data_IF_738569071001
#
_entry.id   IF_738569071001
#
_cell.length_a   1.000
_cell.length_b   1.000
_cell.length_c   1.000
_cell.angle_alpha   90.00
_cell.angle_beta   90.00
_cell.angle_gamma   90.00
#
_symmetry.space_group_name_H-M   'P 1'
#
loop_
_entity.id
_entity.type
_entity.pdbx_description
1 polymer ?
#
# COMPACT_ATOMS: atom_id res chain seq x y z
N UNK A 1 -0.36 2.33 -13.92
CA UNK A 1 0.81 3.99 -14.16
C UNK A 1 -0.10 5.33 -13.36
N UNK A 2 -1.62 5.44 -14.00
CA UNK A 2 -1.81 6.98 -13.62
C UNK A 2 -2.00 6.85 -11.88
N UNK A 3 -2.33 5.38 -11.62
CA UNK A 3 -2.23 5.00 -10.22
C UNK A 3 -0.86 5.88 -9.49
N UNK A 4 0.38 5.24 -9.63
CA UNK A 4 1.21 5.38 -9.09
C UNK A 4 1.71 6.61 -9.85
N UNK A 5 1.17 7.47 -10.69
CA UNK A 5 1.40 9.35 -10.97
C UNK A 5 0.85 10.01 -10.11
N UNK A 6 -0.17 9.57 -9.93
CA UNK A 6 -1.14 10.40 -8.49
C UNK A 6 -0.59 10.75 -7.12
N UNK A 7 -0.15 9.05 -7.28
CA UNK A 7 0.55 8.99 -5.52
C UNK A 7 1.84 9.77 -5.47
N UNK A 8 2.42 8.98 -6.44
CA UNK A 8 4.11 9.93 -6.44
C UNK A 8 4.09 11.22 -6.26
N UNK A 9 2.52 12.07 -6.89
CA UNK A 9 2.66 13.31 -6.85
C UNK A 9 2.29 13.69 -5.59
N UNK A 10 1.69 13.05 -4.81
CA UNK A 10 1.15 12.92 -3.20
C UNK A 10 2.39 12.67 -2.16
N UNK A 11 3.30 12.19 -2.77
CA UNK A 11 4.31 11.73 -2.25
C UNK A 11 5.74 12.97 -2.21
N UNK A 12 5.64 13.68 -3.27
CA UNK A 12 6.46 14.68 -3.90
C UNK A 12 6.44 16.05 -2.47
N UNK A 13 5.31 15.75 -1.57
CA UNK A 13 5.24 16.62 -0.77
C UNK A 13 5.54 16.31 0.41
N UNK A 14 5.61 15.22 0.96
CA UNK A 14 6.53 13.83 1.71
C UNK A 14 7.56 14.34 2.44
N UNK A 15 8.53 15.04 3.01
CA UNK A 15 9.89 15.08 3.75
C UNK A 15 10.69 13.91 4.17
N UNK A 16 11.60 13.37 3.68
CA UNK A 16 12.64 12.42 4.27
C UNK A 16 11.46 11.31 3.90
N UNK A 17 11.18 10.57 2.64
CA UNK A 17 10.71 9.63 2.27
C UNK A 17 11.57 9.34 1.25
N UNK A 18 11.09 7.34 1.39
CA UNK A 18 11.70 6.74 1.16
C UNK A 18 10.70 5.82 0.17
N UNK A 19 10.55 5.37 -1.22
CA UNK A 19 9.26 5.23 -1.44
C UNK A 19 9.49 3.63 -2.07
N UNK A 20 9.66 2.27 -1.75
CA UNK A 20 9.84 1.13 -2.38
C UNK A 20 8.70 0.70 -3.44
N UNK A 21 8.66 0.44 -4.37
CA UNK A 21 7.52 -0.07 -5.06
C UNK A 21 7.94 -1.44 -5.73
N UNK A 22 7.42 -2.39 -5.37
CA UNK A 22 7.45 -3.94 -5.08
C UNK A 22 6.52 -3.97 -6.10
N UNK A 23 7.23 -4.96 -7.49
CA UNK A 23 6.25 -5.09 -9.35
C UNK A 23 6.26 -6.52 -8.27
N UNK A 24 4.84 -7.03 -8.85
CA UNK A 24 4.53 -8.39 -8.61
C UNK A 24 4.96 -8.63 -10.43
N UNK A 25 5.91 -8.76 -10.73
CA UNK A 25 6.51 -9.49 -11.87
C UNK A 25 7.64 -9.71 -11.81
N UNK A 26 8.15 -10.64 -13.43
CA UNK A 26 9.64 -11.46 -13.56
C UNK A 26 10.60 -10.87 -13.86
N UNK A 27 10.11 -9.12 -14.57
CA UNK A 27 10.68 -8.42 -15.45
C UNK A 27 10.43 -7.06 -15.11
N UNK A 28 11.49 -6.14 -15.38
CA UNK A 28 11.23 -4.39 -15.13
C UNK A 28 10.50 -4.18 -15.81
N UNK A 29 9.47 -3.23 -15.47
CA UNK A 29 8.60 -2.39 -15.82
C UNK A 29 9.39 -1.07 -16.10
N UNK A 30 10.28 -1.15 -17.25
CA UNK A 30 10.58 0.42 -17.77
C UNK A 30 9.72 1.46 -17.59
N UNK A 31 8.93 1.79 -18.11
CA UNK A 31 8.14 2.90 -17.56
C UNK A 31 8.13 3.41 -16.67
N UNK A 32 7.93 2.21 -15.58
CA UNK A 32 7.41 2.94 -14.13
C UNK A 32 9.05 2.87 -13.39
N UNK A 33 10.15 2.28 -13.90
CA UNK A 33 11.66 3.11 -13.86
C UNK A 33 11.91 4.10 -14.42
N UNK A 34 11.62 4.88 -15.13
CA UNK A 34 11.71 5.91 -16.11
C UNK A 34 10.97 7.05 -15.29
N UNK A 35 9.80 6.80 -14.45
CA UNK A 35 8.50 7.62 -13.92
C UNK A 35 8.86 7.74 -12.76
N UNK A 36 9.96 6.81 -12.27
CA UNK A 36 10.18 6.81 -10.09
C UNK A 36 11.32 7.58 -10.52
N UNK A 37 12.40 7.43 -11.48
CA UNK A 37 13.75 8.44 -12.36
C UNK A 37 13.20 9.67 -11.75
N UNK A 38 12.38 10.28 -13.05
CA UNK A 38 11.30 11.66 -13.58
C UNK A 38 10.84 12.22 -11.97
N UNK A 39 10.53 11.59 -10.77
CA UNK A 39 9.79 11.95 -10.00
C UNK A 39 10.72 12.56 -8.79
N UNK A 40 12.17 11.95 -8.94
CA UNK A 40 12.92 12.52 -7.83
C UNK A 40 12.55 12.55 -6.49
N UNK A 41 11.74 11.53 -6.29
CA UNK A 41 11.23 11.00 -5.30
C UNK A 41 12.54 9.68 -4.68
N UNK A 42 13.25 9.59 -3.61
CA UNK A 42 14.41 8.77 -3.01
C UNK A 42 13.19 7.26 -3.47
N UNK A 43 13.71 6.50 -4.06
CA UNK A 43 13.18 4.91 -4.18
C UNK A 43 14.04 3.46 -4.36
N UNK A 44 12.96 2.77 -4.04
CA UNK A 44 13.97 1.47 -4.72
C UNK A 44 12.40 0.88 -5.47
N UNK A 45 12.95 0.23 -6.41
CA UNK A 45 12.36 -0.76 -7.25
C UNK A 45 12.58 -2.12 -7.34
N UNK A 46 11.66 -2.98 -6.92
CA UNK A 46 11.62 -4.90 -6.22
C UNK A 46 10.91 -5.34 -7.16
N UNK A 47 11.53 -6.11 -7.64
CA UNK A 47 10.38 -7.62 -8.78
C UNK A 47 9.89 -8.83 -7.55
N UNK A 48 9.04 -8.59 -6.99
CA UNK A 48 8.85 -9.47 -5.91
C UNK A 48 7.25 -10.58 -6.50
N UNK A 49 7.83 -11.40 -7.34
CA UNK A 49 6.64 -12.12 -7.87
C UNK A 49 5.66 -13.12 -7.66
N UNK A 50 4.54 -13.30 -7.63
CA UNK A 50 3.89 -13.70 -6.62
C UNK A 50 4.68 -15.70 -6.87
N UNK A 51 4.72 -15.90 -5.57
CA UNK A 51 5.08 -17.64 -5.11
C UNK A 51 3.97 -18.30 -6.86
N UNK A 52 4.41 -19.65 -7.35
CA UNK A 52 3.41 -20.06 -8.40
C UNK A 52 2.25 -20.76 -7.42
N UNK A 53 2.74 -22.02 -6.23
CA UNK A 53 1.65 -22.42 -5.43
C UNK A 53 0.43 -21.29 -5.48
N UNK A 54 0.72 -20.08 -5.22
CA UNK A 54 -0.45 -19.11 -4.49
C UNK A 54 -1.39 -18.80 -6.29
N UNK A 55 -0.91 -18.67 -6.84
CA UNK A 55 -1.15 -17.99 -8.16
C UNK A 55 -2.42 -18.80 -8.55
N UNK A 56 -2.21 -20.31 -8.47
CA UNK A 56 -3.66 -21.27 -8.45
C UNK A 56 -4.48 -21.48 -7.61
N UNK A 57 -4.17 -20.81 -6.60
CA UNK A 57 -5.28 -20.13 -5.87
C UNK A 57 -7.06 -19.93 -6.26
N UNK A 58 -7.95 -20.19 -5.92
CA UNK A 58 -9.18 -19.26 -6.25
C UNK A 58 -9.19 -18.39 -5.94
N UNK A 59 -8.98 -18.32 -4.24
CA UNK A 59 -8.81 -16.53 -3.61
C UNK A 59 -7.48 -16.68 -3.58
N UNK A 60 -6.72 -15.73 -4.49
CA UNK A 60 -5.24 -15.26 -4.13
C UNK A 60 -4.68 -13.88 -3.26
N UNK A 61 -4.47 -14.30 -2.55
CA UNK A 61 -3.35 -13.06 -1.62
C UNK A 61 -2.65 -12.37 -2.27
N UNK A 62 -3.01 -10.94 -2.52
CA UNK A 62 -2.72 -10.14 -3.35
C UNK A 62 -1.97 -9.29 -2.63
N UNK A 63 -0.68 -8.82 -3.17
CA UNK A 63 0.29 -7.85 -2.68
C UNK A 63 1.18 -8.87 -1.73
N UNK A 64 0.54 -9.57 -1.30
CA UNK A 64 1.73 -10.51 -0.27
C UNK A 64 3.23 -10.66 -0.44
N UNK A 65 3.66 -10.93 -1.50
CA UNK A 65 4.95 -10.81 -1.97
C UNK A 65 5.83 -10.15 -2.18
N UNK A 66 5.00 -8.91 -2.60
CA UNK A 66 5.51 -7.07 -3.25
C UNK A 66 5.87 -6.24 -1.46
N UNK A 67 4.46 -6.99 -0.24
CA UNK A 67 5.06 -6.08 0.71
C UNK A 67 6.17 -6.61 1.82
N UNK A 68 6.43 -8.40 1.54
CA UNK A 68 6.92 -8.86 2.11
C UNK A 68 8.63 -8.71 1.32
N UNK A 69 8.71 -8.95 0.13
CA UNK A 69 9.77 -8.02 -0.78
C UNK A 69 10.22 -6.62 0.07
N UNK A 70 9.28 -5.49 0.39
CA UNK A 70 9.32 -4.54 0.96
C UNK A 70 9.82 -4.82 2.20
N UNK A 71 9.05 -5.63 3.13
CA UNK A 71 9.89 -5.66 4.35
C UNK A 71 11.28 -6.43 4.85
N UNK A 72 11.74 -7.08 3.58
CA UNK A 72 12.95 -7.62 3.68
C UNK A 72 14.37 -6.54 3.44
N UNK A 73 13.34 -5.80 2.56
CA UNK A 73 14.41 -4.60 2.10
C UNK A 73 14.51 -3.61 3.06
N UNK A 74 13.93 -3.17 4.07
CA UNK A 74 13.74 -2.53 5.08
C UNK A 74 15.06 -3.45 6.14
N UNK A 75 14.56 -4.60 6.44
CA UNK A 75 15.15 -5.19 7.23
C UNK A 75 16.95 -4.57 6.89
N UNK A 76 17.13 -5.28 5.90
CA UNK A 76 18.35 -5.13 5.00
C UNK A 76 19.42 -3.09 4.76
N UNK A 77 18.55 -2.58 4.95
CA UNK A 77 18.76 -1.31 4.66
C UNK A 77 18.36 -0.04 5.59
N UNK A 78 17.40 -0.32 6.42
CA UNK A 78 17.17 0.82 7.09
C UNK A 78 17.52 0.37 8.81
N UNK A 79 17.62 1.20 9.62
CA UNK A 79 18.13 1.29 10.87
C UNK A 79 17.03 2.09 11.70
N UNK A 80 16.26 3.13 11.11
CA UNK A 80 15.37 4.17 11.81
C UNK A 80 14.15 4.25 10.79
N UNK A 81 13.17 4.65 11.06
CA UNK A 81 12.12 5.27 10.57
C UNK A 81 10.97 4.79 10.66
N UNK A 82 9.83 4.87 9.74
CA UNK A 82 8.23 3.99 9.68
C UNK A 82 7.99 3.29 8.60
N UNK A 83 7.74 2.18 8.78
CA UNK A 83 6.77 1.72 7.66
C UNK A 83 5.89 1.71 7.36
N UNK A 84 5.21 2.10 6.28
CA UNK A 84 3.76 2.25 5.93
C UNK A 84 3.45 1.41 4.39
N UNK A 85 2.21 0.89 4.68
CA UNK A 85 2.38 -0.36 3.33
C UNK A 85 1.07 0.39 2.60
N UNK A 86 1.03 1.05 1.74
CA UNK A 86 0.43 2.12 0.55
C UNK A 86 -0.07 1.08 -0.60
N UNK A 87 -1.33 0.69 -0.89
CA UNK A 87 -2.02 0.56 -1.95
C UNK A 87 -1.56 1.61 -3.00
N UNK A 88 -1.39 1.63 -4.55
CA UNK A 88 -1.28 2.46 -5.68
C UNK A 88 -2.75 3.41 -5.40
N UNK A 89 -3.87 2.82 -5.57
CA UNK A 89 -5.07 3.06 -6.13
C UNK A 89 -6.09 3.79 -4.75
N UNK A 90 -5.35 3.74 -3.61
CA UNK A 90 -5.98 4.79 -2.33
C UNK A 90 -5.55 5.78 -2.35
N UNK A 91 -6.43 6.89 -1.61
CA UNK A 91 -6.04 8.44 -1.61
C UNK A 91 -5.45 8.58 -0.12
N UNK A 92 -4.71 9.18 0.03
CA UNK A 92 -3.81 9.67 1.19
C UNK A 92 -3.94 11.28 0.92
N UNK A 93 -3.99 11.79 2.63
CA UNK A 93 -3.47 13.41 2.99
C UNK A 93 -2.65 12.98 3.04
N UNK A 94 -1.63 14.42 2.96
CA UNK A 94 -0.33 14.80 3.41
C UNK A 94 -0.06 14.57 4.84
N UNK A 95 -1.23 14.94 5.91
CA UNK A 95 -1.38 14.54 7.12
C UNK A 95 -1.22 13.44 7.81
N UNK A 96 -1.04 12.57 7.35
CA UNK A 96 -1.35 11.25 7.65
C UNK A 96 0.27 11.06 7.75
N UNK A 97 1.07 11.41 6.80
CA UNK A 97 2.81 11.14 7.03
C UNK A 97 3.31 12.00 8.18
N UNK A 98 2.71 13.08 8.54
CA UNK A 98 2.91 13.78 9.77
C UNK A 98 2.59 13.10 11.31
N UNK A 99 1.36 12.13 10.87
CA UNK A 99 1.23 11.75 12.18
C UNK A 99 1.62 10.36 12.54
N UNK A 100 2.14 9.64 11.60
CA UNK A 100 2.67 8.24 11.00
C UNK A 100 4.14 8.64 11.26
N UNK A 101 4.74 9.61 10.95
CA UNK A 101 6.37 9.84 11.02
C UNK A 101 7.03 9.69 13.08
N UNK A 102 6.32 9.52 13.78
CA UNK A 102 6.55 9.27 15.15
C UNK A 102 6.13 7.96 16.04
N UNK A 103 5.49 7.41 14.65
CA UNK A 103 5.31 5.63 15.40
C UNK A 103 6.64 5.41 16.09
N UNK A 104 6.91 4.76 17.51
CA UNK A 104 7.63 4.16 18.56
C UNK A 104 7.48 3.04 18.20
N UNK A 105 6.03 2.43 17.92
CA UNK A 105 6.13 0.80 17.80
C UNK A 105 5.19 0.46 16.69
N UNK A 106 3.53 0.49 16.63
CA UNK A 106 2.56 0.32 16.22
C UNK A 106 1.90 1.15 15.92
N UNK A 107 1.28 2.36 15.10
CA UNK A 107 0.06 3.21 14.91
C UNK A 107 -0.86 3.18 14.53
N UNK A 108 -1.74 3.17 14.99
CA UNK A 108 -3.34 2.97 14.04
C UNK A 108 -4.29 4.31 13.90
N UNK A 109 -4.92 4.00 12.99
CA UNK A 109 -5.96 4.98 12.55
C UNK A 109 -6.94 5.01 11.66
N UNK A 110 -7.82 6.24 11.58
CA UNK A 110 -9.31 5.21 10.70
C UNK A 110 -9.00 5.24 9.21
N UNK A 111 -9.48 4.50 8.23
CA UNK A 111 -9.83 4.52 7.17
C UNK A 111 -11.21 4.24 6.56
N UNK A 112 -11.44 5.16 5.71
CA UNK A 112 -12.34 5.54 5.13
C UNK A 112 -12.80 4.55 3.56
N UNK A 113 -14.08 4.77 3.52
CA UNK A 113 -14.34 4.02 2.03
C UNK A 113 -13.98 2.33 2.02
N UNK A 114 -14.07 1.82 3.06
CA UNK A 114 -13.73 0.25 3.51
C UNK A 114 -14.89 -0.63 3.57
N UNK A 115 -14.71 -1.76 2.44
CA UNK A 115 -15.22 -2.05 2.28
C UNK A 115 -17.07 -1.66 2.22
N UNK A 116 -18.16 -2.81 2.69
CA UNK A 116 -19.63 -1.82 2.72
C UNK A 116 -20.11 -1.28 4.12
N UNK A 117 -18.95 -1.32 4.99
CA UNK A 117 -19.01 -0.81 6.41
C UNK A 117 -18.58 0.55 6.09
N UNK A 118 -18.02 1.12 4.95
CA UNK A 118 -17.53 2.16 4.21
C UNK A 118 -16.27 2.49 5.22
N UNK A 119 -16.41 2.30 6.65
CA UNK A 119 -14.99 2.26 7.33
C UNK A 119 -14.31 1.47 8.15
N UNK A 120 -13.20 1.79 8.37
CA UNK A 120 -11.98 0.75 9.16
C UNK A 120 -11.22 1.47 10.39
N UNK A 121 -12.08 1.08 11.76
CA UNK A 121 -11.31 2.00 12.74
C UNK A 121 -11.46 0.97 13.77
N UNK A 122 -9.73 1.48 14.82
CA UNK A 122 -9.75 1.55 16.03
C UNK A 122 -10.51 2.16 16.93
N UNK A 123 -12.23 1.36 17.51
CA UNK A 123 -13.03 2.03 18.16
C UNK A 123 -12.24 2.78 19.86
N UNK A 124 -12.57 3.99 20.18
CA UNK A 124 -11.90 4.11 21.94
C UNK A 124 -13.33 5.10 22.09
N UNK A 125 -12.72 4.62 23.92
CA UNK A 125 -13.68 5.25 24.60
C UNK A 125 -12.71 6.08 25.90
N UNK A 126 -13.14 7.45 26.07
CA UNK A 126 -12.58 8.40 26.74
C UNK A 126 -10.78 8.00 26.57
N UNK A 127 -10.27 7.85 25.07
CA UNK A 127 -9.21 7.64 24.54
C UNK A 127 -8.52 6.37 25.23
N UNK A 128 -9.07 5.18 25.82
CA UNK A 128 -8.63 4.23 26.01
C UNK A 128 -9.32 3.13 24.55
N UNK A 129 -8.47 1.94 24.46
CA UNK A 129 -9.01 1.16 23.69
C UNK A 129 -10.34 0.45 23.79
N UNK A 130 -11.09 0.04 23.10
CA UNK A 130 -12.35 -0.09 23.29
C UNK A 130 -13.18 -1.69 22.17
N UNK A 131 -12.59 -1.47 21.08
CA UNK A 131 -12.78 -2.86 20.29
C UNK A 131 -12.41 -1.75 18.69
N UNK A 132 -12.69 -2.71 17.63
CA UNK A 132 -12.87 -2.32 16.67
C UNK A 132 -13.97 -2.16 15.67
N UNK A 133 -13.81 -1.06 14.52
CA UNK A 133 -15.25 -1.19 14.07
C UNK A 133 -14.44 -1.50 12.64
N UNK A 134 -15.02 -2.35 11.61
CA UNK A 134 -14.66 -3.01 10.79
C UNK A 134 -15.83 -3.73 9.93
N UNK A 135 -15.95 -4.02 8.33
CA UNK A 135 -16.75 -4.72 7.69
C UNK A 135 -16.65 -6.14 7.40
N UNK A 136 -15.41 -6.59 8.23
CA UNK A 136 -15.05 -7.75 8.11
C UNK A 136 -14.26 -8.45 9.16
N UNK A 137 -15.16 -8.40 10.40
CA UNK A 137 -14.05 -8.98 12.13
C UNK A 137 -13.52 -10.56 11.97
N UNK A 138 -14.56 -11.50 10.92
CA UNK A 138 -14.01 -12.79 11.29
C UNK A 138 -13.31 -13.45 12.39
N UNK A 139 -13.06 -13.22 13.44
CA UNK A 139 -12.42 -13.92 14.89
C UNK A 139 -10.77 -12.88 14.67
N UNK A 140 -10.29 -12.33 13.69
CA UNK A 140 -8.99 -11.45 13.69
C UNK A 140 -9.03 -10.55 15.11
N UNK A 141 -7.98 -10.57 15.65
CA UNK A 141 -7.14 -9.67 16.52
C UNK A 141 -7.16 -8.63 16.37
N UNK A 142 -6.87 -8.15 15.16
CA UNK A 142 -6.94 -6.96 14.21
C UNK A 142 -7.51 -6.73 13.23
N UNK A 143 -8.63 -6.65 12.97
CA UNK A 143 -10.25 -6.65 11.99
C UNK A 143 -9.77 -4.80 11.83
N UNK A 144 -8.21 -4.85 10.86
CA UNK A 144 -8.32 -3.54 10.66
C UNK A 144 -7.59 -3.59 8.85
N UNK A 145 -8.06 -2.76 8.35
CA UNK A 145 -7.63 -2.34 6.81
C UNK A 145 -6.06 -2.16 7.02
N UNK A 146 -5.42 -2.62 5.42
CA UNK A 146 -3.64 -2.54 5.46
C UNK A 146 -2.85 -0.78 5.20
N UNK A 147 -4.27 -0.51 5.06
CA UNK A 147 -3.49 1.16 4.90
C UNK A 147 -3.63 1.40 6.26
N UNK A 148 -4.32 1.13 7.15
CA UNK A 148 -5.10 1.86 8.62
C UNK A 148 -3.93 1.73 9.59
N UNK A 149 -2.64 0.82 9.39
CA UNK A 149 -1.31 1.13 10.39
C UNK A 149 -0.25 1.34 10.04
N UNK A 150 0.79 1.73 10.34
CA UNK A 150 2.11 1.89 10.06
C UNK A 150 2.96 1.49 11.31
N UNK A 151 4.25 0.83 11.19
CA UNK A 151 4.95 0.37 12.28
C UNK A 151 6.18 0.79 11.96
N UNK A 152 7.18 1.21 13.19
CA UNK A 152 8.35 1.07 13.71
C UNK A 152 9.76 0.47 13.29
N UNK A 153 10.12 1.40 11.99
CA UNK A 153 11.43 0.53 11.65
C UNK A 153 12.34 -0.39 12.65
N UNK A 154 12.64 0.25 13.95
CA UNK A 154 13.28 0.07 15.35
C UNK A 154 12.78 -1.07 15.61
N UNK A 155 11.36 -1.22 16.03
CA UNK A 155 10.49 -2.27 16.42
C UNK A 155 10.45 -3.17 15.33
N UNK A 156 10.44 -2.94 14.25
CA UNK A 156 10.25 -4.19 12.88
C UNK A 156 11.56 -5.32 13.59
N UNK A 157 12.93 -4.28 13.22
CA UNK A 157 14.22 -5.24 13.08
C UNK A 157 14.47 -5.95 14.60
N UNK A 158 13.27 -6.16 15.82
CA UNK A 158 13.17 -6.85 16.86
C UNK A 158 12.45 -7.67 16.71
N UNK A 159 11.91 -7.79 15.50
CA UNK A 159 10.57 -8.68 14.96
C UNK A 159 11.34 -9.28 13.72
N UNK A 160 12.31 -10.20 13.79
CA UNK A 160 12.56 -10.55 12.78
C UNK A 160 11.98 -11.15 12.07
N UNK A 161 11.37 -12.20 12.39
CA UNK A 161 10.19 -13.08 11.88
C UNK A 161 8.89 -12.36 11.41
N UNK A 162 8.72 -11.31 11.45
CA UNK A 162 7.58 -10.97 11.31
C UNK A 162 7.10 -10.55 10.30
N UNK A 163 6.31 -11.46 9.35
CA UNK A 163 6.03 -11.16 7.89
C UNK A 163 4.33 -11.57 7.48
N UNK A 164 4.01 -10.71 6.80
CA UNK A 164 2.78 -11.20 6.14
C UNK A 164 2.12 -12.59 5.45
N UNK A 165 1.39 -13.47 6.06
CA UNK A 165 1.02 -14.33 5.48
C UNK A 165 0.36 -14.83 4.19
N UNK A 166 0.69 -15.88 3.38
CA UNK A 166 0.21 -15.66 2.00
C UNK A 166 -1.61 -16.73 2.88
N UNK A 167 -2.59 -15.74 3.65
CA UNK A 167 -3.56 -16.03 3.59
C UNK A 167 -4.90 -15.07 3.29
N UNK A 168 -5.66 -15.81 2.41
CA UNK A 168 -6.23 -14.38 2.12
C UNK A 168 -7.60 -14.35 3.31
N UNK A 169 -7.61 -12.46 3.43
CA UNK A 169 -7.85 -11.89 4.37
C UNK A 169 -7.56 -12.14 6.06
N UNK A 170 -6.23 -12.84 6.00
CA UNK A 170 -5.24 -12.64 7.30
C UNK A 170 -4.29 -12.12 7.15
N UNK A 171 -3.85 -11.90 5.74
CA UNK A 171 -2.82 -11.03 5.43
C UNK A 171 -2.56 -9.68 7.16
N UNK A 172 -2.92 -8.90 7.50
CA UNK A 172 -2.93 -8.43 8.26
C UNK A 172 -2.99 -8.35 9.85
N UNK A 173 -3.72 -9.49 9.86
CA UNK A 173 -4.25 -10.10 11.53
C UNK A 173 -2.75 -10.71 11.63
N UNK A 174 -2.50 -11.62 10.60
CA UNK A 174 -1.44 -12.42 10.71
C UNK A 174 0.19 -11.57 10.98
N UNK A 175 0.00 -10.56 9.98
CA UNK A 175 1.43 -9.76 10.19
C UNK A 175 1.61 -9.12 11.52
N UNK A 176 0.27 -8.51 12.21
CA UNK A 176 0.07 -7.92 13.24
C UNK A 176 0.30 -8.31 14.99
N UNK A 177 -0.19 -9.96 14.73
CA UNK A 177 0.27 -11.11 15.32
C UNK A 177 1.66 -11.34 15.67
N UNK A 178 2.30 -11.16 14.45
CA UNK A 178 3.74 -11.61 14.20
C UNK A 178 4.62 -10.79 14.86
N UNK A 179 4.20 -9.49 15.13
CA UNK A 179 4.91 -8.17 15.90
C UNK A 179 4.75 -8.52 17.55
N UNK A 180 3.88 -9.19 17.78
CA UNK A 180 3.69 -9.51 19.34
C UNK A 180 3.38 -8.37 19.83
N UNK A 181 2.06 -7.31 19.24
CA UNK A 181 2.02 -6.30 19.92
C UNK A 181 0.40 -6.63 20.25
N UNK A 182 -0.53 -6.10 22.01
CA UNK A 182 -1.34 -6.18 22.14
C UNK A 182 -2.09 -4.62 21.69
N UNK A 183 -3.26 -4.91 21.41
CA UNK A 183 -4.11 -3.64 21.14
C UNK A 183 -4.14 -2.16 22.09
N UNK A 184 -3.64 -2.77 23.48
CA UNK A 184 -3.33 -1.69 24.73
C UNK A 184 -2.29 -1.19 24.42
N UNK A 185 -1.20 -1.59 23.41
CA UNK A 185 0.32 -0.73 23.24
C UNK A 185 0.22 0.07 22.13
N UNK A 186 -0.91 -0.13 21.20
CA UNK A 186 -1.06 0.87 19.95
C UNK A 186 -1.39 2.39 20.18
N UNK A 187 -0.50 2.98 19.16
CA UNK A 187 -0.70 4.75 19.55
C UNK A 187 -1.09 5.02 18.39
N UNK A 188 -2.91 5.61 19.19
CA UNK A 188 -3.84 5.57 18.26
C UNK A 188 -3.83 7.07 17.45
N UNK A 189 -3.85 7.39 16.52
CA UNK A 189 -3.22 8.77 15.49
C UNK A 189 -4.70 9.32 14.81
N UNK A 190 -4.64 10.43 14.03
CA UNK A 190 -5.04 11.06 13.92
C UNK A 190 -6.51 11.48 14.98
N UNK A 191 -5.98 12.14 15.67
CA UNK A 191 -6.46 13.16 16.74
C UNK A 191 -7.52 11.62 17.23
N UNK A 192 -6.83 11.06 18.12
CA UNK A 192 -7.70 9.58 18.76
C UNK A 192 -8.44 8.90 18.18
N UNK A 193 -8.12 8.80 16.68
CA UNK A 193 -9.22 8.22 15.66
C UNK A 193 -10.56 9.03 15.40
N UNK A 194 -10.39 10.34 15.60
CA UNK A 194 -11.46 11.12 15.16
C UNK A 194 -11.62 11.50 13.93
N UNK A 195 -10.24 11.32 12.85
CA UNK A 195 -9.89 11.81 11.99
C UNK A 195 -10.10 10.85 10.68
N UNK A 196 -10.34 11.13 9.14
CA UNK A 196 -9.44 10.02 8.27
C UNK A 196 -8.74 10.78 7.56
N UNK A 197 -8.05 10.55 7.26
CA UNK A 197 -6.78 10.76 6.43
C UNK A 197 -6.45 9.90 5.48
N UNK A 198 -7.00 8.93 4.94
CA UNK A 198 -6.48 7.52 4.63
C UNK A 198 -7.91 7.21 3.56
N UNK A 199 -8.28 7.34 2.35
CA UNK A 199 -9.45 6.26 1.95
C UNK A 199 -8.99 5.31 0.84
N UNK A 200 -9.70 4.13 1.03
CA UNK A 200 -9.27 3.10 0.31
C UNK A 200 -10.20 3.10 -0.93
N UNK A 201 -9.92 3.82 -1.63
CA UNK A 201 -10.30 3.97 -3.31
C UNK A 201 -9.96 3.42 -4.19
N UNK A 202 -10.59 2.90 -5.61
CA UNK A 202 -10.61 2.13 -6.82
C UNK A 202 -10.85 2.50 -7.57
N UNK A 203 -10.04 2.93 -8.96
CA UNK A 203 -10.17 3.02 -9.90
C UNK A 203 -11.34 1.82 -11.14
N UNK A 204 -12.03 3.15 -11.58
CA UNK A 204 -13.35 2.06 -11.81
C UNK A 204 -12.69 1.65 -14.00
N UNK A 205 -12.40 0.33 -13.54
CA UNK A 205 -11.62 -0.14 -15.04
C UNK A 205 -12.47 0.72 -16.01
N UNK A 206 -12.10 0.89 -17.44
CA UNK A 206 -12.55 1.51 -18.53
C UNK A 206 -12.76 0.22 -19.73
N UNK A 207 -13.76 0.74 -19.88
CA UNK A 207 -14.33 -0.27 -21.41
C UNK A 207 -13.08 -0.17 -22.29
N UNK A 208 -13.52 -1.57 -22.87
CA UNK A 208 -12.17 -1.81 -24.16
C UNK A 208 -12.28 -0.75 -24.99
N UNK A 209 -10.77 -0.37 -25.20
CA UNK A 209 -11.01 1.06 -26.38
C UNK A 209 -10.14 0.76 -27.45
N UNK A 210 -10.33 0.84 -29.04
CA UNK A 210 -8.78 0.15 -29.40
C UNK A 210 -7.34 0.67 -29.72
N UNK A 211 -6.56 -0.56 -29.38
CA UNK A 211 -5.35 0.30 -29.20
C UNK A 211 -4.75 0.58 -30.71
N UNK A 212 -5.51 0.36 -31.73
CA UNK A 212 -5.02 0.95 -33.04
C UNK A 212 -5.50 2.16 -33.52
N UNK A 213 -4.79 3.29 -33.70
CA UNK A 213 -5.41 4.20 -34.53
C UNK A 213 -5.38 3.38 -36.26
N UNK A 214 -5.92 3.21 -36.75
CA UNK A 214 -6.09 2.58 -37.75
C UNK A 214 -6.12 3.53 -38.97
N UNK A 215 -6.62 4.92 -39.22
CA UNK A 215 -6.33 5.53 -40.09
C UNK A 215 -5.05 6.23 -40.46
N UNK A 216 -4.79 5.37 -41.80
CA UNK A 216 -3.96 5.64 -42.49
C UNK A 216 -3.27 6.99 -42.77
N UNK A 217 -4.03 8.32 -42.55
CA UNK A 217 -3.70 9.60 -42.76
C UNK A 217 -2.55 10.15 -41.45
N UNK A 218 -2.40 8.95 -40.77
CA UNK A 218 -1.31 9.22 -39.80
C UNK A 218 0.07 8.67 -39.78
N UNK A 219 -0.02 8.04 -40.90
CA UNK A 219 1.01 7.42 -41.07
C UNK A 219 2.37 7.62 -41.11
N UNK A 220 3.69 8.28 -40.55
CA UNK A 220 4.73 8.72 -40.46
C UNK A 220 4.32 10.06 -39.67
N UNK A 221 3.23 9.78 -38.57
CA UNK A 221 3.38 11.03 -37.45
C UNK A 221 3.82 10.57 -36.20
N UNK A 222 3.81 11.59 -35.48
CA UNK A 222 3.92 11.31 -34.19
C UNK A 222 2.79 10.43 -33.31
N UNK A 223 1.77 10.35 -34.15
CA UNK A 223 0.45 9.21 -33.70
C UNK A 223 0.66 7.83 -33.77
N UNK A 224 1.89 7.28 -34.10
CA UNK A 224 2.23 6.44 -34.53
C UNK A 224 3.53 6.22 -33.66
N UNK A 225 4.14 6.85 -32.74
CA UNK A 225 4.92 6.63 -32.04
C UNK A 225 3.50 6.43 -30.09
N UNK A 226 3.06 7.42 -30.13
CA UNK A 226 1.98 7.62 -28.92
C UNK A 226 1.37 5.94 -28.87
N UNK A 227 0.90 5.86 -30.14
CA UNK A 227 -0.17 4.30 -30.36
C UNK A 227 0.56 3.12 -29.70
N UNK A 228 2.38 3.49 -29.77
CA UNK A 228 2.82 1.93 -28.95
C UNK A 228 2.79 2.49 -27.40
N UNK A 229 2.79 3.79 -27.04
CA UNK A 229 2.57 4.39 -25.69
C UNK A 229 1.64 4.37 -24.97
N UNK A 230 0.27 4.19 -25.67
CA UNK A 230 -1.43 4.08 -25.20
C UNK A 230 -1.45 3.18 -24.23
N UNK A 231 -1.37 3.32 -23.02
CA UNK A 231 -2.07 2.61 -21.83
C UNK A 231 -3.57 2.10 -21.78
N UNK A 232 -3.65 0.88 -22.86
CA UNK A 232 -4.91 0.67 -23.01
C UNK A 232 -4.91 -0.60 -21.89
N UNK A 233 -5.71 -0.85 -20.77
CA UNK A 233 -5.98 -1.86 -20.45
C UNK A 233 -7.17 -2.74 -21.44
N UNK A 234 -6.49 -4.31 -21.00
CA UNK A 234 -7.12 -5.35 -21.88
C UNK A 234 -8.68 -6.03 -20.84
#
# INVERSE_FOLDING_TARGET
MPELIRFAQTLMNVPNIHWIVADDANTTNYDVVDYLTYSSIPHTYLLTPMPEKYKQLSIKPKGVANRNGGLMWVREHATSGVVYFADDDNTYDIRLFQEIRYTERVSMFPVGLVTKAGLSSPVLKNGKFHGWYDGWIAKRKFPVDMAGFAVSVQYLLKMQNAEMPYKAGYEEDGFLRSLKIEPEEIEFKADKCTKIYVWHTQTKKNGPSQRTILQSKYNGTNLRILEKKMMIES
#
